data_IF_527788470360
#
_entry.id   IF_527788470360
#
_cell.length_a   1.000
_cell.length_b   1.000
_cell.length_c   1.000
_cell.angle_alpha   90.00
_cell.angle_beta   90.00
_cell.angle_gamma   90.00
#
_symmetry.space_group_name_H-M   'P 1'
#
loop_
_entity.id
_entity.type
_entity.pdbx_description
1 polymer ?
#
# COMPACT_ATOMS: atom_id res chain seq x y z
N UNK A 1 -22.86 -26.71 -1.62
CA UNK A 1 -22.71 -25.26 -1.42
C UNK A 1 -23.80 -24.60 -0.82
N UNK A 2 -22.96 -23.83 0.20
CA UNK A 2 -24.43 -22.73 0.66
C UNK A 2 -24.64 -21.83 -0.45
N UNK A 3 -25.58 -21.03 -0.39
CA UNK A 3 -25.79 -19.97 -0.81
C UNK A 3 -24.75 -18.55 -0.41
N UNK A 4 -24.23 -17.92 -1.48
CA UNK A 4 -23.26 -16.75 -0.80
C UNK A 4 -24.53 -15.91 0.73
N UNK A 5 -23.93 -15.18 0.68
CA UNK A 5 -24.41 -14.56 2.26
C UNK A 5 -25.06 -12.90 1.40
N UNK A 6 -26.18 -12.79 1.36
CA UNK A 6 -26.73 -11.61 0.45
C UNK A 6 -27.21 -9.84 1.38
N UNK A 7 -26.36 -8.75 0.99
CA UNK A 7 -26.91 -7.36 1.79
C UNK A 7 -27.88 -7.66 2.37
N UNK A 8 -27.52 -7.60 3.32
CA UNK A 8 -29.24 -7.44 4.74
C UNK A 8 -28.95 -8.70 5.67
N UNK A 9 -28.25 -9.15 4.64
CA UNK A 9 -28.00 -10.78 5.70
C UNK A 9 -27.24 -10.64 7.24
N UNK A 10 -27.61 -11.47 8.12
CA UNK A 10 -26.89 -11.57 9.63
C UNK A 10 -25.54 -12.61 9.14
N UNK A 11 -24.10 -12.03 9.44
CA UNK A 11 -23.43 -13.08 9.17
C UNK A 11 -23.06 -13.47 10.50
N UNK A 12 -23.05 -14.83 11.16
CA UNK A 12 -22.59 -15.49 12.41
C UNK A 12 -21.55 -16.00 12.56
N UNK A 13 -20.47 -15.79 13.13
CA UNK A 13 -18.96 -16.44 12.92
C UNK A 13 -19.02 -16.85 14.73
N UNK A 14 -19.61 -18.44 15.22
CA UNK A 14 -19.67 -18.32 16.57
C UNK A 14 -17.96 -19.39 16.55
N UNK A 15 -17.43 -19.73 15.72
CA UNK A 15 -15.65 -20.41 15.89
C UNK A 15 -14.87 -19.36 15.85
N UNK A 16 -15.13 -17.94 15.32
CA UNK A 16 -14.02 -16.57 15.29
C UNK A 16 -14.53 -16.13 16.64
N UNK A 17 -15.69 -16.06 17.19
CA UNK A 17 -16.38 -15.84 18.51
C UNK A 17 -15.66 -16.25 19.58
N UNK A 18 -15.57 -17.30 19.87
CA UNK A 18 -15.19 -18.58 20.57
C UNK A 18 -13.38 -18.44 21.06
N UNK A 19 -12.64 -18.63 19.78
CA UNK A 19 -11.17 -17.68 19.27
C UNK A 19 -10.93 -16.89 20.47
N UNK A 20 -11.86 -15.60 19.65
CA UNK A 20 -11.45 -14.11 20.38
C UNK A 20 -11.91 -14.23 21.68
N UNK A 21 -12.67 -15.15 22.47
CA UNK A 21 -12.50 -14.92 24.12
C UNK A 21 -11.92 -15.97 24.19
N UNK A 22 -11.27 -16.81 23.93
CA UNK A 22 -10.10 -17.95 24.39
C UNK A 22 -9.02 -16.99 24.51
N UNK A 23 -8.73 -16.14 23.25
CA UNK A 23 -7.77 -15.11 23.43
C UNK A 23 -7.92 -13.82 24.10
N UNK A 24 -8.72 -13.28 24.76
CA UNK A 24 -9.34 -12.69 26.32
C UNK A 24 -8.85 -13.18 27.21
N UNK A 25 -9.22 -14.56 27.18
CA UNK A 25 -9.05 -15.05 28.38
C UNK A 25 -7.85 -15.20 28.94
N UNK A 26 -6.77 -16.09 28.07
CA UNK A 26 -5.64 -16.59 28.06
C UNK A 26 -4.49 -15.63 27.46
N UNK A 27 -4.63 -14.60 26.98
CA UNK A 27 -3.61 -13.57 26.33
C UNK A 27 -3.19 -14.13 24.50
N UNK A 28 -2.70 -12.75 24.32
CA UNK A 28 -2.19 -13.20 22.77
C UNK A 28 -0.84 -14.33 22.97
N UNK A 29 0.02 -14.77 23.51
CA UNK A 29 0.35 -15.24 23.78
C UNK A 29 0.20 -16.45 23.48
N UNK A 30 -0.76 -17.30 23.46
CA UNK A 30 -1.69 -18.51 23.55
C UNK A 30 -1.72 -18.58 21.99
N UNK A 31 -1.72 -17.35 21.14
CA UNK A 31 -1.88 -17.78 19.81
C UNK A 31 -0.38 -18.21 19.19
N UNK A 32 0.64 -18.05 19.82
CA UNK A 32 1.73 -18.16 19.51
C UNK A 32 2.70 -19.27 20.27
N UNK A 33 2.11 -19.76 21.13
CA UNK A 33 2.97 -20.65 22.24
C UNK A 33 2.11 -21.46 22.94
N UNK A 34 1.26 -21.24 23.05
CA UNK A 34 -0.16 -21.63 23.90
C UNK A 34 -1.09 -22.89 23.52
N UNK A 35 -2.59 -23.64 23.82
CA UNK A 35 -3.66 -24.48 23.39
C UNK A 35 -3.89 -24.28 22.26
N UNK A 36 -3.78 -22.61 21.51
CA UNK A 36 -4.52 -22.79 20.22
C UNK A 36 -3.46 -23.16 19.25
N UNK A 37 -2.47 -23.32 19.42
CA UNK A 37 -1.51 -23.85 18.62
C UNK A 37 -1.81 -24.93 17.81
N UNK A 38 -2.18 -25.67 18.58
CA UNK A 38 -2.50 -26.92 18.53
C UNK A 38 -3.82 -27.62 17.50
N UNK A 39 -4.87 -26.39 18.02
CA UNK A 39 -5.70 -26.22 16.66
C UNK A 39 -5.65 -25.30 16.15
N UNK A 40 -4.60 -24.19 15.59
CA UNK A 40 -4.81 -23.54 14.37
C UNK A 40 -3.11 -24.23 13.02
N UNK A 41 -2.48 -24.98 14.15
CA UNK A 41 -1.25 -26.06 13.01
C UNK A 41 -2.11 -27.52 12.16
N UNK A 42 -2.90 -26.77 11.56
CA UNK A 42 -3.77 -28.47 11.01
C UNK A 42 -3.39 -28.62 9.21
N UNK A 43 -4.26 -29.58 8.75
CA UNK A 43 -4.02 -29.54 7.69
C UNK A 43 -3.78 -28.51 6.41
N UNK A 44 -4.49 -26.97 7.00
CA UNK A 44 -4.87 -25.76 5.99
C UNK A 44 -3.93 -25.38 5.90
N UNK A 45 -2.71 -25.29 6.67
CA UNK A 45 -1.53 -24.20 6.81
C UNK A 45 -0.23 -25.41 6.51
N UNK A 46 0.90 -24.59 6.10
CA UNK A 46 2.10 -25.25 5.74
C UNK A 46 2.88 -24.71 7.32
N UNK A 47 2.76 -24.07 7.80
CA UNK A 47 3.69 -23.96 9.22
C UNK A 47 3.29 -24.59 10.21
N UNK A 48 4.69 -24.94 11.30
CA UNK A 48 4.66 -25.75 12.30
C UNK A 48 4.82 -24.78 13.59
N UNK A 49 4.23 -26.14 14.74
CA UNK A 49 4.31 -24.97 16.23
C UNK A 49 5.48 -24.00 16.04
N UNK A 50 6.41 -24.35 15.96
CA UNK A 50 8.03 -24.41 16.16
C UNK A 50 8.44 -22.54 15.52
N UNK A 51 7.34 -22.70 14.17
CA UNK A 51 7.00 -21.52 13.54
C UNK A 51 6.40 -20.37 14.24
N UNK A 52 5.25 -21.21 15.04
CA UNK A 52 4.48 -19.94 15.68
C UNK A 52 5.34 -19.59 16.50
N UNK A 53 6.09 -20.39 17.59
CA UNK A 53 6.62 -20.30 18.79
C UNK A 53 8.04 -19.31 18.49
N UNK A 54 8.61 -19.36 17.50
CA UNK A 54 9.81 -18.76 16.87
C UNK A 54 9.06 -17.24 16.05
N UNK A 55 8.11 -16.58 15.65
CA UNK A 55 7.47 -15.51 15.62
C UNK A 55 7.86 -14.63 16.55
N UNK A 56 8.31 -13.11 16.03
CA UNK A 56 8.17 -12.04 16.70
C UNK A 56 8.13 -11.04 15.66
N UNK A 57 7.63 -9.86 16.14
CA UNK A 57 6.83 -8.76 15.61
C UNK A 57 8.34 -7.94 15.88
N UNK A 58 8.56 -7.35 14.27
CA UNK A 58 9.44 -6.16 14.79
C UNK A 58 9.11 -5.48 14.58
N UNK A 59 10.10 -4.35 15.46
CA UNK A 59 9.65 -3.05 15.64
C UNK A 59 11.37 -2.15 14.97
N UNK A 60 10.97 -1.56 14.57
CA UNK A 60 12.24 -0.35 13.82
C UNK A 60 11.64 0.87 13.84
N UNK A 61 12.88 1.48 13.60
CA UNK A 61 12.68 3.00 12.94
C UNK A 61 11.64 2.96 11.34
N UNK A 62 11.15 4.12 11.37
CA UNK A 62 10.33 3.84 10.54
C UNK A 62 10.79 4.61 9.23
N UNK A 63 10.73 4.46 7.98
CA UNK A 63 10.85 4.96 6.64
C UNK A 63 10.81 6.40 6.93
N UNK A 64 11.82 7.14 6.89
CA UNK A 64 11.71 9.00 6.64
C UNK A 64 12.24 9.88 5.30
N UNK A 65 11.08 10.60 5.34
CA UNK A 65 11.33 11.55 3.97
C UNK A 65 11.00 13.05 4.50
N UNK A 66 11.07 13.50 3.16
CA UNK A 66 10.52 14.93 3.07
C UNK A 66 9.54 15.01 1.88
N UNK A 67 8.59 15.91 1.80
CA UNK A 67 7.41 16.19 0.72
C UNK A 67 7.28 17.47 0.80
N UNK A 68 7.40 18.44 0.41
CA UNK A 68 6.95 19.87 0.39
C UNK A 68 7.40 20.47 1.55
N UNK A 69 6.42 20.98 2.79
CA UNK A 69 7.29 21.08 4.11
C UNK A 69 7.32 20.47 4.90
N UNK A 70 6.06 18.72 4.95
CA UNK A 70 6.30 17.59 5.40
C UNK A 70 7.66 16.92 5.88
N UNK A 71 7.67 16.71 7.30
CA UNK A 71 8.45 15.39 7.20
C UNK A 71 7.33 13.71 7.23
N UNK A 72 7.74 12.95 6.49
CA UNK A 72 6.87 11.88 5.83
C UNK A 72 7.62 10.79 6.73
N UNK A 73 6.81 9.93 7.74
CA UNK A 73 7.34 8.81 8.50
C UNK A 73 6.32 8.05 7.58
N UNK A 74 6.82 6.83 6.83
CA UNK A 74 6.18 5.58 6.54
C UNK A 74 6.79 4.13 6.90
N UNK A 75 5.99 3.46 6.47
CA UNK A 75 6.45 1.74 6.98
C UNK A 75 7.90 1.31 6.22
N UNK A 76 8.33 0.95 6.94
CA UNK A 76 9.79 0.13 6.83
C UNK A 76 9.87 -0.79 5.78
N UNK A 77 10.67 -1.19 5.40
CA UNK A 77 11.60 -2.69 4.55
C UNK A 77 10.86 -3.96 5.07
N UNK A 78 10.01 -4.53 4.72
CA UNK A 78 9.99 -4.76 3.52
C UNK A 78 8.71 -4.56 2.77
N UNK A 79 8.01 -3.32 3.68
CA UNK A 79 6.84 -2.80 2.92
C UNK A 79 6.76 -1.82 2.44
N UNK A 80 5.84 -0.76 1.76
CA UNK A 80 6.20 0.00 0.22
C UNK A 80 6.10 1.40 1.22
N UNK A 81 7.04 1.57 2.18
CA UNK A 81 6.75 3.48 2.49
C UNK A 81 8.05 4.21 1.89
N UNK A 82 8.81 3.18 1.80
CA UNK A 82 9.91 3.69 0.84
C UNK A 82 9.86 4.12 -0.09
N UNK A 83 8.84 3.13 -0.89
CA UNK A 83 8.71 3.97 -2.40
C UNK A 83 7.78 4.99 -2.37
N UNK A 84 6.75 4.52 -1.88
CA UNK A 84 6.12 5.95 -1.51
C UNK A 84 6.20 7.47 -1.53
N UNK A 85 7.72 7.61 -0.23
CA UNK A 85 8.45 8.61 0.12
C UNK A 85 9.45 8.77 -1.29
N UNK A 86 9.87 7.96 -1.99
CA UNK A 86 10.81 8.03 -3.23
C UNK A 86 9.58 8.61 -4.85
N UNK A 87 8.52 8.28 -4.51
CA UNK A 87 7.36 9.20 -5.34
C UNK A 87 7.01 10.14 -4.94
N UNK A 88 6.72 10.48 -3.79
CA UNK A 88 6.68 11.79 -3.42
C UNK A 88 7.80 12.97 -4.02
N UNK A 89 8.67 12.51 -3.75
CA UNK A 89 9.93 13.32 -3.61
C UNK A 89 10.01 13.73 -5.68
N UNK A 90 10.53 12.34 -6.21
CA UNK A 90 10.34 12.65 -7.37
C UNK A 90 9.45 13.62 -8.18
N UNK A 91 7.77 13.57 -7.15
CA UNK A 91 7.06 14.60 -7.82
C UNK A 91 7.10 15.70 -7.54
N UNK A 92 7.74 15.74 -6.26
CA UNK A 92 8.41 16.95 -6.24
C UNK A 92 9.50 18.27 -6.88
N UNK A 93 10.55 16.91 -7.00
CA UNK A 93 11.39 17.40 -8.28
C UNK A 93 11.28 17.75 -9.27
N UNK A 94 10.19 16.75 -10.25
CA UNK A 94 9.48 17.22 -11.27
C UNK A 94 8.77 18.07 -11.51
N UNK A 95 8.04 18.93 -10.07
CA UNK A 95 7.42 19.61 -10.37
C UNK A 95 5.71 19.69 -10.97
N UNK A 96 5.08 18.62 -10.13
CA UNK A 96 4.39 17.55 -11.37
C UNK A 96 2.85 18.36 -11.04
N UNK A 97 2.59 19.18 -9.96
CA UNK A 97 2.00 19.39 -9.35
C UNK A 97 2.02 21.25 -10.68
N UNK A 98 2.60 21.47 -11.53
CA UNK A 98 2.32 21.97 -12.31
C UNK A 98 1.17 21.86 -13.41
N UNK A 99 0.78 20.85 -13.53
CA UNK A 99 0.03 19.89 -14.76
C UNK A 99 -1.06 19.91 -13.80
N UNK A 100 -2.40 19.84 -14.63
CA UNK A 100 -3.71 19.78 -14.13
C UNK A 100 -3.98 18.21 -13.89
N UNK A 101 -4.40 17.55 -12.55
CA UNK A 101 -4.51 16.01 -12.17
C UNK A 101 -5.30 15.31 -13.36
N UNK A 102 -5.81 15.96 -13.64
CA UNK A 102 -6.83 15.36 -15.27
C UNK A 102 -6.14 14.91 -16.80
N UNK A 103 -4.88 15.78 -16.48
CA UNK A 103 -4.26 16.28 -18.31
C UNK A 103 -3.12 14.85 -18.41
N UNK A 104 -3.10 14.64 -19.83
CA UNK A 104 -1.98 13.53 -19.95
C UNK A 104 -0.98 13.71 -19.42
N UNK A 105 -0.36 15.20 -19.46
CA UNK A 105 1.30 15.46 -19.11
C UNK A 105 1.42 14.84 -16.96
N UNK A 106 0.13 15.37 -16.37
CA UNK A 106 0.23 14.85 -15.33
C UNK A 106 0.52 12.38 -15.35
N UNK A 107 -0.28 12.86 -16.08
CA UNK A 107 -0.92 10.53 -16.15
C UNK A 107 0.90 10.44 -16.95
N UNK A 108 1.26 10.85 -17.67
CA UNK A 108 2.26 10.57 -18.08
C UNK A 108 3.39 10.61 -16.85
N UNK A 109 3.83 12.02 -16.81
CA UNK A 109 4.73 12.00 -15.44
C UNK A 109 4.78 11.28 -14.44
N UNK A 110 3.77 11.03 -13.82
CA UNK A 110 3.30 10.26 -12.49
C UNK A 110 3.47 8.57 -12.90
N UNK A 111 3.11 8.20 -13.93
CA UNK A 111 3.36 6.99 -14.34
C UNK A 111 4.56 6.35 -14.37
N UNK A 112 5.70 7.63 -15.32
CA UNK A 112 6.89 7.06 -15.28
C UNK A 112 8.00 7.57 -13.82
N UNK A 113 7.39 7.95 -12.71
CA UNK A 113 7.58 8.23 -11.45
C UNK A 113 7.70 6.64 -11.16
N UNK A 114 6.60 6.47 -10.72
CA UNK A 114 5.84 5.41 -9.94
C UNK A 114 6.53 4.04 -10.92
N UNK A 115 7.20 3.90 -12.13
CA UNK A 115 7.82 2.70 -12.84
C UNK A 115 9.66 2.75 -12.27
N UNK A 116 9.57 3.74 -12.30
CA UNK A 116 11.09 3.94 -11.24
C UNK A 116 11.28 3.49 -10.26
N UNK A 117 10.36 4.27 -9.25
CA UNK A 117 10.09 3.67 -7.68
C UNK A 117 9.88 1.90 -7.82
N UNK A 118 8.88 1.40 -8.65
CA UNK A 118 8.60 0.16 -8.59
C UNK A 118 10.10 -0.83 -8.75
N UNK A 119 11.09 0.04 -10.04
CA UNK A 119 11.86 -0.78 -10.23
C UNK A 119 12.78 -0.65 -8.79
N UNK A 120 12.99 0.19 -8.81
CA UNK A 120 13.99 0.53 -7.28
C UNK A 120 13.65 -0.21 -6.13
N UNK A 121 12.43 -0.11 -5.72
CA UNK A 121 11.65 -1.29 -4.98
C UNK A 121 11.70 -2.90 -5.52
N UNK A 122 11.74 -3.15 -6.52
CA UNK A 122 12.44 -4.24 -6.68
C UNK A 122 13.48 -4.95 -6.74
N UNK A 123 14.53 -3.98 -7.14
CA UNK A 123 16.08 -4.25 -6.69
C UNK A 123 16.69 -3.79 -5.52
N UNK A 124 16.21 -3.33 -4.72
CA UNK A 124 16.81 -3.05 -3.13
C UNK A 124 15.87 -2.69 -2.24
N UNK A 125 14.68 -3.59 -1.90
CA UNK A 125 13.89 -3.84 -0.84
C UNK A 125 13.67 -4.96 -0.31
N UNK A 126 14.08 -5.31 0.76
CA UNK A 126 14.02 -7.06 0.89
C UNK A 126 13.34 -6.74 2.78
N UNK A 127 13.61 -8.32 2.95
CA UNK A 127 13.68 -8.17 4.23
C UNK A 127 14.61 -7.61 5.21
N UNK A 128 14.75 -6.87 6.16
CA UNK A 128 15.93 -6.57 6.64
C UNK A 128 16.26 -7.20 7.43
N UNK A 129 16.06 -8.24 7.92
CA UNK A 129 16.35 -9.37 8.76
C UNK A 129 17.84 -10.21 8.11
N UNK A 130 17.00 -10.23 6.26
CA UNK A 130 18.03 -10.92 5.70
C UNK A 130 18.94 -10.25 4.77
N UNK A 131 18.65 -9.11 4.72
CA UNK A 131 18.98 -8.13 3.92
C UNK A 131 19.58 -6.81 4.47
N UNK A 132 20.92 -6.03 3.79
CA UNK A 132 21.28 -4.62 4.27
C UNK A 132 20.76 -3.71 3.50
N UNK A 133 19.75 -2.93 4.34
CA UNK A 133 18.75 -2.21 3.16
C UNK A 133 19.05 -0.63 4.26
N UNK A 134 19.77 0.05 3.15
CA UNK A 134 20.35 0.88 3.67
C UNK A 134 18.49 2.03 3.70
N UNK A 135 17.84 2.19 4.24
CA UNK A 135 16.54 2.91 4.28
C UNK A 135 16.71 4.20 4.04
N UNK A 136 17.90 5.01 4.80
CA UNK A 136 17.89 6.21 4.54
C UNK A 136 18.48 6.75 3.73
N UNK A 137 19.59 5.77 2.63
CA UNK A 137 19.74 6.41 1.60
C UNK A 137 18.64 6.33 0.43
N UNK A 138 17.87 5.66 -0.03
CA UNK A 138 17.18 5.27 -0.77
C UNK A 138 15.98 6.06 -0.43
N UNK A 139 15.73 7.16 0.59
CA UNK A 139 14.77 8.04 1.31
C UNK A 139 15.43 9.18 0.82
N UNK A 140 16.57 9.26 0.92
CA UNK A 140 17.63 10.72 0.86
C UNK A 140 17.00 11.91 -0.70
N UNK A 141 16.73 12.86 -0.51
CA UNK A 141 17.02 13.63 -1.67
C UNK A 141 17.93 13.42 -2.59
N UNK A 142 19.45 13.55 -2.36
CA UNK A 142 20.50 13.40 -3.32
C UNK A 142 20.13 12.01 -4.35
N UNK A 143 19.73 10.79 -3.69
CA UNK A 143 19.63 9.30 -4.51
C UNK A 143 18.21 9.47 -5.72
N UNK A 144 16.68 10.89 -4.62
CA UNK A 144 15.52 10.44 -5.52
C UNK A 144 16.06 11.06 -6.69
N UNK A 145 16.60 12.12 -6.70
CA UNK A 145 16.73 13.59 -7.39
C UNK A 145 17.65 12.50 -8.64
N UNK A 146 18.35 11.62 -8.53
CA UNK A 146 19.41 10.89 -8.96
C UNK A 146 18.06 10.40 -10.06
N UNK A 147 17.38 9.25 -9.15
CA UNK A 147 16.05 8.48 -9.77
C UNK A 147 15.00 9.26 -10.63
N UNK A 148 15.14 10.60 -10.23
CA UNK A 148 13.72 11.78 -11.39
C UNK A 148 15.16 12.42 -12.53
N UNK A 149 16.07 12.42 -12.14
CA UNK A 149 16.86 12.67 -13.55
C UNK A 149 17.11 11.62 -14.49
N UNK A 150 16.82 10.50 -14.54
CA UNK A 150 16.53 9.28 -15.30
C UNK A 150 15.60 9.09 -16.04
N UNK A 151 14.11 9.65 -15.23
CA UNK A 151 13.00 9.73 -15.54
C UNK A 151 12.98 10.71 -17.10
N UNK A 152 13.85 11.82 -16.89
CA UNK A 152 13.48 12.87 -18.39
C UNK A 152 15.01 12.26 -19.20
N UNK A 153 15.53 11.45 -19.51
CA UNK A 153 16.25 10.81 -20.49
C UNK A 153 15.53 9.62 -21.45
N UNK A 154 14.10 9.60 -21.84
CA UNK A 154 13.92 8.78 -23.19
C UNK A 154 14.18 7.44 -22.74
N UNK A 155 14.26 6.88 -21.52
CA UNK A 155 15.38 5.71 -21.13
C UNK A 155 14.63 5.13 -19.90
N UNK A 156 13.62 4.80 -19.77
CA UNK A 156 13.00 3.63 -19.43
C UNK A 156 13.00 2.42 -20.30
N UNK A 157 14.26 1.84 -20.27
CA UNK A 157 14.46 0.62 -21.02
C UNK A 157 13.74 -0.26 -20.29
N UNK A 158 12.76 -0.87 -19.97
CA UNK A 158 12.16 -1.30 -18.99
C UNK A 158 12.65 -2.77 -19.65
N UNK A 159 13.19 -3.28 -18.23
CA UNK A 159 14.04 -4.49 -18.60
C UNK A 159 12.80 -5.53 -18.37
N UNK A 160 12.46 -6.63 -19.58
CA UNK A 160 11.24 -7.57 -19.26
C UNK A 160 11.39 -8.63 -18.43
N UNK A 161 12.51 -8.73 -18.01
CA UNK A 161 12.76 -9.74 -16.84
C UNK A 161 12.54 -8.86 -15.41
N UNK A 162 11.59 -7.62 -15.40
CA UNK A 162 11.39 -7.40 -14.13
C UNK A 162 9.68 -7.19 -14.18
N UNK A 163 9.16 -8.17 -15.16
CA UNK A 163 7.90 -8.47 -14.81
C UNK A 163 7.30 -9.68 -13.83
N UNK A 164 7.52 -9.54 -12.53
CA UNK A 164 6.69 -10.45 -12.00
C UNK A 164 6.17 -9.80 -10.67
N UNK A 165 5.68 -8.39 -10.46
CA UNK A 165 4.96 -7.60 -9.49
C UNK A 165 3.48 -8.13 -10.23
N UNK A 166 2.81 -9.34 -9.99
CA UNK A 166 1.48 -9.70 -10.22
C UNK A 166 0.50 -8.75 -9.77
N UNK A 167 -0.46 -8.11 -9.75
CA UNK A 167 -1.56 -6.96 -9.11
C UNK A 167 -2.34 -7.86 -8.43
N UNK A 168 -2.03 -7.90 -6.93
CA UNK A 168 -3.08 -8.31 -5.82
C UNK A 168 -4.47 -7.90 -6.04
N UNK A 169 -4.95 -9.36 -5.98
CA UNK A 169 -6.66 -8.75 -5.91
C UNK A 169 -6.94 -8.47 -3.95
N UNK A 170 -6.40 -7.21 -3.73
CA UNK A 170 -6.14 -7.60 -2.15
C UNK A 170 -7.46 -7.48 -1.17
N UNK A 171 -7.27 -7.91 0.09
CA UNK A 171 -8.26 -7.67 1.13
C UNK A 171 -7.41 -6.99 1.66
N UNK A 172 -7.17 -5.90 2.12
CA UNK A 172 -6.84 -4.89 3.20
C UNK A 172 -7.59 -3.81 3.65
N UNK A 173 -7.47 -3.81 4.95
CA UNK A 173 -8.02 -2.76 5.70
C UNK A 173 -7.10 -1.89 6.31
N UNK A 174 -7.46 -0.49 5.82
CA UNK A 174 -7.02 0.58 7.23
C UNK A 174 -7.39 1.64 8.06
N UNK A 175 -6.80 1.82 8.76
CA UNK A 175 -7.46 2.21 9.99
C UNK A 175 -6.09 3.70 10.64
N UNK A 176 -6.81 4.69 11.22
CA UNK A 176 -5.92 5.85 11.86
C UNK A 176 -6.74 6.49 12.83
N UNK A 177 -6.08 6.53 13.74
CA UNK A 177 -6.51 6.33 14.95
C UNK A 177 -5.66 7.98 15.84
N UNK A 178 -6.53 8.66 16.62
CA UNK A 178 -6.12 10.29 16.84
C UNK A 178 -6.22 9.98 18.89
N UNK A 179 -6.02 9.72 19.75
CA UNK A 179 -5.98 9.82 20.99
C UNK A 179 -6.47 11.41 21.77
N UNK A 180 -7.31 11.39 23.14
CA UNK A 180 -6.83 12.75 23.67
C UNK A 180 -5.67 12.77 24.22
N UNK A 181 -4.47 12.36 24.37
CA UNK A 181 -3.17 12.83 24.95
C UNK A 181 -2.22 12.70 23.48
N UNK A 182 -3.24 13.33 22.08
CA UNK A 182 -1.64 13.58 20.81
C UNK A 182 -1.20 12.11 20.29
N UNK A 183 -1.57 10.57 20.92
CA UNK A 183 -1.10 9.30 20.31
C UNK A 183 -1.44 9.42 18.88
N UNK A 184 -0.66 9.44 17.48
CA UNK A 184 -1.17 9.21 16.34
C UNK A 184 -1.02 7.31 15.83
N UNK A 185 -2.04 7.01 15.19
CA UNK A 185 -1.88 5.51 15.26
C UNK A 185 -2.07 5.02 13.58
N UNK A 186 -1.72 5.18 12.51
CA UNK A 186 -1.78 4.63 11.06
C UNK A 186 -1.63 3.35 10.95
N UNK A 187 -2.22 2.33 10.50
CA UNK A 187 -2.56 1.15 10.63
C UNK A 187 -2.66 0.15 9.35
N UNK A 188 -2.42 -0.59 8.81
CA UNK A 188 -2.50 -1.74 7.64
C UNK A 188 -2.61 -2.79 7.66
N UNK A 189 -3.61 -3.73 7.83
CA UNK A 189 -3.61 -4.79 7.94
C UNK A 189 -4.11 -5.48 6.96
N UNK A 190 -3.76 -6.52 6.08
CA UNK A 190 -4.10 -7.00 5.31
C UNK A 190 -4.42 -8.83 5.09
N UNK A 191 -4.66 -9.25 4.43
CA UNK A 191 -4.62 -11.21 4.14
C UNK A 191 -3.62 -11.26 2.98
N UNK A 192 -2.92 -10.03 2.35
CA UNK A 192 -2.84 -10.20 0.65
C UNK A 192 -4.51 -10.42 -0.30
N UNK A 193 -4.86 -11.35 -0.47
CA UNK A 193 -5.89 -11.19 -1.36
C UNK A 193 -7.25 -10.95 -0.48
N UNK A 194 -8.60 -10.92 -1.30
CA UNK A 194 -9.62 -10.82 -0.38
C UNK A 194 -9.96 -11.51 0.76
N UNK A 195 -9.99 -13.12 0.51
CA UNK A 195 -10.28 -13.74 1.19
C UNK A 195 -9.02 -14.71 1.87
N UNK A 196 -7.72 -14.56 1.81
CA UNK A 196 -6.37 -14.54 1.75
C UNK A 196 -6.46 -15.89 1.13
N UNK A 197 -5.48 -17.01 1.03
CA UNK A 197 -5.93 -18.58 0.40
C UNK A 197 -7.30 -18.73 -0.07
N UNK A 198 -8.24 -18.12 0.48
CA UNK A 198 -9.75 -19.10 0.01
C UNK A 198 -9.75 -19.80 1.08
N UNK A 199 -9.06 -19.99 2.33
CA UNK A 199 -8.87 -21.12 3.31
C UNK A 199 -9.46 -20.20 4.65
N UNK A 200 -10.41 -21.03 5.27
CA UNK A 200 -11.23 -20.68 6.84
C UNK A 200 -10.42 -21.59 7.26
N UNK A 201 -9.94 -21.43 8.61
CA UNK A 201 -9.64 -22.86 9.54
C UNK A 201 -10.51 -23.22 10.59
N UNK A 202 -10.32 -24.05 11.13
CA UNK A 202 -11.49 -24.71 12.28
C UNK A 202 -11.82 -23.16 13.19
N UNK A 203 -10.95 -23.09 13.40
CA UNK A 203 -10.87 -21.44 14.36
C UNK A 203 -12.01 -20.26 14.20
N UNK A 204 -12.03 -20.72 12.74
CA UNK A 204 -12.84 -19.52 12.00
C UNK A 204 -12.22 -17.97 11.54
N UNK A 205 -11.14 -18.48 11.64
CA UNK A 205 -10.98 -16.96 10.45
C UNK A 205 -10.07 -17.44 9.28
N UNK A 206 -9.81 -16.37 8.68
CA UNK A 206 -8.72 -16.58 7.31
C UNK A 206 -7.72 -16.68 7.06
N UNK A 207 -7.18 -17.71 6.47
CA UNK A 207 -5.01 -18.01 6.05
C UNK A 207 -5.28 -16.62 5.30
N UNK A 208 -4.07 -15.75 5.51
CA UNK A 208 -3.50 -15.24 4.56
C UNK A 208 -2.64 -15.37 3.70
N UNK A 209 -2.39 -15.22 1.88
CA UNK A 209 -1.20 -15.66 1.32
C UNK A 209 -0.10 -15.05 0.82
N UNK A 210 -0.12 -13.96 2.12
CA UNK A 210 1.21 -13.08 2.03
C UNK A 210 2.81 -14.01 1.18
N UNK A 211 2.95 -15.53 1.63
CA UNK A 211 4.11 -15.83 0.83
C UNK A 211 3.90 -15.74 -0.64
N UNK A 212 2.95 -15.48 -1.41
CA UNK A 212 2.94 -15.63 -2.84
C UNK A 212 3.45 -14.63 -3.43
N UNK A 213 3.87 -13.10 -2.52
CA UNK A 213 4.66 -12.40 -2.75
C UNK A 213 6.49 -12.29 -3.18
N UNK A 214 6.84 -13.47 -2.84
CA UNK A 214 8.20 -13.94 -3.21
C UNK A 214 8.62 -13.64 -4.49
N UNK A 215 9.24 -12.76 -4.57
CA UNK A 215 10.39 -13.28 -6.27
C UNK A 215 10.73 -14.66 -5.96
N UNK A 216 10.23 -15.71 -6.37
CA UNK A 216 10.35 -17.18 -6.42
C UNK A 216 11.29 -17.64 -7.58
N UNK A 217 11.07 -16.74 -8.62
CA UNK A 217 12.15 -16.84 -10.09
C UNK A 217 13.72 -16.30 -9.97
N UNK A 218 13.89 -15.54 -9.27
CA UNK A 218 14.72 -14.56 -9.23
C UNK A 218 15.88 -14.53 -7.60
N UNK A 219 16.56 -15.14 -8.07
CA UNK A 219 17.37 -15.69 -6.84
C UNK A 219 18.57 -14.52 -5.78
N UNK A 220 18.89 -13.77 -6.83
CA UNK A 220 19.63 -12.72 -6.77
C UNK A 220 18.38 -11.25 -6.13
N UNK A 221 17.16 -11.71 -6.39
CA UNK A 221 15.89 -10.69 -5.44
C UNK A 221 16.26 -10.53 -3.98
N UNK A 222 16.24 -9.27 -3.53
CA UNK A 222 16.24 -9.18 -1.94
C UNK A 222 14.85 -10.01 -1.73
N UNK A 223 13.91 -9.88 -2.28
CA UNK A 223 13.21 -11.16 -1.78
C UNK A 223 12.69 -12.14 -2.56
N UNK A 224 13.86 -12.51 -2.75
CA UNK A 224 13.84 -14.17 -3.20
C UNK A 224 13.41 -14.92 -1.54
N UNK A 225 12.61 -16.18 -1.63
CA UNK A 225 12.23 -16.73 -0.74
C UNK A 225 13.80 -17.43 -0.08
N UNK A 226 13.47 -17.64 1.06
CA UNK A 226 14.38 -18.13 2.18
C UNK A 226 13.21 -18.17 3.57
N UNK A 227 13.62 -19.54 3.92
CA UNK A 227 13.02 -19.84 5.73
C UNK A 227 13.11 -18.75 6.24
N UNK A 228 11.62 -18.62 6.85
CA UNK A 228 12.09 -17.75 8.53
C UNK A 228 11.66 -15.97 7.61
N UNK A 229 11.81 -15.54 6.48
CA UNK A 229 12.33 -14.56 5.29
C UNK A 229 10.40 -14.36 5.53
N UNK A 230 10.38 -12.59 5.15
CA UNK A 230 8.84 -12.43 5.56
C UNK A 230 8.93 -11.77 4.10
N UNK A 231 7.65 -11.75 3.01
CA UNK A 231 7.62 -11.41 1.87
C UNK A 231 7.11 -9.91 1.97
N UNK A 232 7.82 -9.69 1.00
CA UNK A 232 7.38 -7.34 0.86
C UNK A 232 5.68 -7.65 0.81
N UNK A 233 5.35 -6.67 1.01
CA UNK A 233 4.13 -6.00 1.05
C UNK A 233 4.11 -4.69 0.40
N UNK A 234 3.03 -4.35 0.04
CA UNK A 234 2.47 -2.69 -0.58
C UNK A 234 2.30 -1.67 0.14
N UNK A 235 1.24 -2.66 1.32
CA UNK A 235 1.33 -1.36 2.59
C UNK A 235 2.08 -0.60 3.05
N UNK A 236 1.70 1.02 3.05
CA UNK A 236 2.11 2.11 3.37
C UNK A 236 1.77 2.77 3.93
N UNK A 237 1.03 2.92 5.54
CA UNK A 237 0.24 3.80 6.24
C UNK A 237 1.50 4.70 6.74
N UNK A 238 0.86 5.69 6.90
CA UNK A 238 1.70 7.09 6.88
C UNK A 238 1.45 8.36 7.58
N UNK A 239 2.03 8.82 8.11
CA UNK A 239 2.14 10.07 8.62
C UNK A 239 2.65 11.19 8.24
N UNK A 240 2.20 11.80 7.60
CA UNK A 240 2.47 13.27 7.36
C UNK A 240 2.70 14.34 8.43
N UNK A 241 3.55 15.01 8.66
CA UNK A 241 3.94 16.48 10.01
C UNK A 241 4.77 17.27 9.37
N UNK A 242 4.03 18.73 9.40
CA UNK A 242 4.70 19.94 9.68
C UNK A 242 4.44 20.74 11.16
N UNK A 243 4.79 21.91 10.69
CA UNK A 243 4.72 22.97 12.29
C UNK A 243 3.50 22.92 12.93
N UNK A 244 2.38 22.66 11.87
CA UNK A 244 1.29 23.20 12.18
C UNK A 244 -0.04 22.21 12.65
N UNK A 245 0.35 21.07 11.34
CA UNK A 245 -0.79 19.97 10.93
C UNK A 245 -0.09 18.53 11.05
N UNK A 246 -0.96 17.53 11.15
CA UNK A 246 -0.58 15.82 11.12
C UNK A 246 -1.64 15.51 10.09
N UNK A 247 -1.39 14.70 9.01
CA UNK A 247 -1.95 14.25 8.44
C UNK A 247 -1.63 12.51 8.28
N UNK A 248 -2.26 11.85 8.86
CA UNK A 248 -2.73 10.42 9.05
C UNK A 248 -3.43 9.55 7.95
N UNK A 249 -2.73 8.88 6.90
CA UNK A 249 -3.45 8.16 5.84
C UNK A 249 -2.90 6.82 5.38
N UNK A 250 -3.85 6.31 4.81
CA UNK A 250 -3.54 4.89 4.02
C UNK A 250 -4.40 4.47 3.47
N UNK A 251 -4.25 3.01 2.65
CA UNK A 251 -5.27 2.90 1.65
C UNK A 251 -4.79 1.12 1.62
N UNK A 252 -5.96 0.44 1.28
CA UNK A 252 -5.80 -1.04 0.44
C UNK A 252 -5.88 -0.81 -0.53
N UNK A 253 -5.27 -2.08 -0.94
CA UNK A 253 -4.87 -2.01 -3.06
C UNK A 253 -3.96 -2.72 -3.22
N UNK A 254 -3.34 -3.19 -2.68
CA UNK A 254 -2.16 -3.90 -3.28
C UNK A 254 -1.17 -2.94 -3.78
N UNK A 255 -0.65 -3.60 -5.00
CA UNK A 255 0.37 -2.50 -5.47
C UNK A 255 0.01 -1.22 -5.67
N UNK A 256 -1.63 -0.91 -6.08
CA UNK A 256 -2.08 0.38 -6.30
C UNK A 256 -1.68 1.47 -4.89
N UNK A 257 -1.70 0.77 -3.80
CA UNK A 257 -1.67 1.56 -2.28
C UNK A 257 -0.36 3.04 -3.03
N UNK A 258 0.51 2.66 -3.17
CA UNK A 258 1.49 3.70 -3.54
C UNK A 258 0.80 4.50 -4.57
N UNK A 259 0.84 3.99 -5.39
CA UNK A 259 0.15 4.76 -6.29
C UNK A 259 -0.84 5.49 -6.03
N UNK A 260 -1.79 5.23 -5.28
CA UNK A 260 -3.35 5.91 -4.79
C UNK A 260 -2.68 7.22 -3.75
N UNK A 261 -1.97 6.30 -2.86
CA UNK A 261 -1.38 7.28 -1.53
C UNK A 261 -0.46 8.53 -2.39
N UNK A 262 0.50 8.47 -3.13
CA UNK A 262 0.90 9.22 -3.80
C UNK A 262 0.03 10.22 -4.67
N UNK A 263 -0.90 9.69 -5.25
CA UNK A 263 -1.84 10.96 -6.09
C UNK A 263 -2.52 11.58 -5.25
N UNK A 264 -3.13 11.27 -3.69
CA UNK A 264 -3.57 12.00 -2.98
C UNK A 264 -3.17 13.19 -2.35
N UNK A 265 -1.71 12.70 -1.94
CA UNK A 265 -0.87 13.31 -1.28
C UNK A 265 0.09 14.96 -2.08
N UNK A 266 -0.29 14.68 -3.22
CA UNK A 266 0.62 15.38 -4.29
C UNK A 266 -0.53 16.05 -4.65
N UNK A 267 -1.70 15.93 -4.81
CA UNK A 267 -3.12 16.73 -5.26
C UNK A 267 -3.46 17.68 -3.89
N UNK A 268 -3.10 17.07 -2.63
CA UNK A 268 -3.52 17.95 -1.37
C UNK A 268 -2.45 19.27 -1.32
N UNK A 269 -1.24 18.88 -1.66
CA UNK A 269 0.07 20.10 -1.68
C UNK A 269 -0.41 21.10 -2.96
N UNK A 270 -1.37 21.36 -4.02
CA UNK A 270 -1.55 22.06 -4.60
C UNK A 270 -2.65 23.47 -3.98
N UNK A 271 -1.71 24.83 -5.06
CA UNK A 271 -2.44 26.21 -4.22
C UNK A 271 -3.46 26.16 -4.60
N UNK A 272 -3.98 26.48 -3.26
CA UNK A 272 -5.40 26.83 -3.03
C UNK A 272 -6.36 25.79 -3.09
N UNK A 273 -6.38 24.33 -3.15
CA UNK A 273 -7.05 23.49 -2.88
C UNK A 273 -7.38 22.75 -1.51
N UNK A 274 -8.76 22.51 -1.29
CA UNK A 274 -8.80 21.96 0.39
C UNK A 274 -8.31 20.40 0.15
N UNK A 275 -7.88 19.48 1.53
CA UNK A 275 -7.47 18.45 1.59
C UNK A 275 -8.28 17.36 1.38
N UNK A 276 -9.44 17.89 1.40
CA UNK A 276 -11.04 17.16 1.17
C UNK A 276 -11.35 17.28 -0.20
N UNK A 277 -10.66 18.07 -1.32
CA UNK A 277 -10.59 17.82 -2.91
C UNK A 277 -9.82 17.20 -3.36
N UNK A 278 -8.79 17.00 -2.48
CA UNK A 278 -7.42 16.03 -3.00
C UNK A 278 -8.32 14.74 -3.29
N UNK A 279 -9.11 14.22 -2.20
CA UNK A 279 -9.97 12.94 -2.08
C UNK A 279 -10.58 12.78 -3.52
N UNK A 280 -11.35 13.84 -3.27
CA UNK A 280 -12.25 13.65 -4.48
C UNK A 280 -12.70 13.61 -6.14
N UNK A 281 -10.97 13.96 -6.43
CA UNK A 281 -10.20 13.60 -7.20
C UNK A 281 -10.48 12.64 -8.05
N UNK A 282 -10.65 12.32 -9.26
CA UNK A 282 -10.46 10.90 -9.68
C UNK A 282 -8.76 10.49 -9.82
N UNK A 283 -9.05 9.39 -9.68
CA UNK A 283 -7.79 8.68 -9.49
C UNK A 283 -7.20 7.39 -11.05
N UNK A 284 -6.27 6.95 -11.28
CA UNK A 284 -5.31 6.43 -12.08
C UNK A 284 -4.73 5.71 -11.30
N UNK A 285 -4.08 4.59 -11.71
CA UNK A 285 -3.53 3.37 -11.79
C UNK A 285 -2.83 2.50 -12.91
N UNK A 286 -1.34 2.53 -12.74
CA UNK A 286 -0.92 1.40 -14.00
C UNK A 286 -0.98 0.07 -13.63
N UNK A 287 -1.94 -0.54 -14.39
CA UNK A 287 -1.95 -2.05 -13.98
C UNK A 287 -1.55 -2.86 -14.49
N UNK A 288 -0.88 -3.92 -14.16
CA UNK A 288 0.51 -4.96 -15.01
C UNK A 288 0.05 -6.10 -14.56
N UNK A 289 -0.87 -7.30 -15.20
CA UNK A 289 -0.83 -8.38 -15.37
C UNK A 289 0.17 -9.03 -16.03
N UNK A 290 0.10 -10.37 -15.95
CA UNK A 290 0.61 -11.61 -17.36
C UNK A 290 0.93 -11.40 -18.68
N UNK A 291 -0.29 -10.41 -18.98
CA UNK A 291 -0.61 -10.40 -20.38
C UNK A 291 -1.20 -8.72 -20.80
N UNK A 292 -1.38 -7.93 -19.32
CA UNK A 292 -1.85 -7.32 -19.42
C UNK A 292 -1.13 -5.95 -19.04
N UNK A 293 -0.99 -4.69 -19.60
CA UNK A 293 -0.10 -3.39 -19.44
C UNK A 293 -0.87 -1.99 -19.88
N UNK A 294 -2.04 -1.80 -18.62
CA UNK A 294 -2.85 -0.70 -18.66
C UNK A 294 -2.84 0.48 -17.48
N UNK A 295 -3.23 1.44 -18.39
CA UNK A 295 -3.61 2.77 -17.01
C UNK A 295 -4.72 2.67 -17.26
N UNK A 296 -5.64 2.27 -16.36
CA UNK A 296 -6.53 2.08 -15.51
C UNK A 296 -6.83 3.44 -15.01
N UNK A 297 -8.23 4.11 -15.66
CA UNK A 297 -8.56 5.46 -15.16
C UNK A 297 -10.32 5.46 -14.55
N UNK A 298 -9.92 6.12 -13.29
CA UNK A 298 -11.34 6.00 -12.88
C UNK A 298 -12.81 6.89 -13.66
N UNK A 299 -13.99 6.67 -13.17
CA UNK A 299 -15.30 6.91 -13.96
C UNK A 299 -15.03 8.10 -13.67
N UNK A 300 -15.18 8.94 -15.05
CA UNK A 300 -15.64 10.81 -14.98
C UNK A 300 -14.35 11.09 -15.30
N UNK A 301 -13.10 10.98 -16.12
CA UNK A 301 -12.09 11.29 -16.91
C UNK A 301 -12.62 12.52 -18.36
N UNK A 302 -12.07 13.28 -18.09
CA UNK A 302 -12.77 13.96 -19.57
C UNK A 302 -12.22 13.22 -20.84
N UNK A 303 -13.03 13.26 -21.69
CA UNK A 303 -12.67 12.58 -22.75
C UNK A 303 -11.15 13.22 -23.74
N UNK A 304 -11.21 14.40 -23.72
CA UNK A 304 -9.86 14.61 -24.14
C UNK A 304 -8.77 14.23 -23.54
N UNK A 305 -8.60 14.64 -22.00
CA UNK A 305 -7.62 14.00 -21.51
C UNK A 305 -6.97 12.39 -21.76
N UNK A 306 -8.54 11.45 -21.67
CA UNK A 306 -8.23 10.52 -22.20
C UNK A 306 -7.96 10.24 -23.73
N UNK A 307 -7.95 10.90 -24.76
CA UNK A 307 -7.47 10.41 -25.95
C UNK A 307 -6.12 11.47 -26.05
N UNK A 308 -5.59 12.24 -24.95
CA UNK A 308 -4.66 12.45 -25.32
C UNK A 308 -3.51 12.04 -24.51
N UNK A 309 -4.11 11.01 -23.29
CA UNK A 309 -3.30 9.58 -23.29
C UNK A 309 -3.08 8.82 -24.16
N UNK A 310 -3.77 8.38 -24.54
CA UNK A 310 -4.14 6.56 -25.84
C UNK A 310 -2.61 8.11 -26.91
N UNK A 311 -2.47 9.33 -26.80
CA UNK A 311 -1.71 9.97 -28.15
C UNK A 311 -0.24 9.56 -27.80
N UNK A 312 -0.25 8.51 -26.02
CA UNK A 312 1.71 8.83 -25.64
C UNK A 312 1.77 7.66 -25.33
N UNK A 313 0.79 6.46 -26.92
CA UNK A 313 1.15 5.16 -26.79
C UNK A 313 0.86 4.02 -25.31
N UNK A 314 0.13 4.63 -24.59
CA UNK A 314 -0.42 3.88 -23.46
C UNK A 314 -1.62 3.41 -24.03
N UNK A 315 -1.79 1.65 -23.34
CA UNK A 315 -3.13 1.42 -23.19
C UNK A 315 -4.04 1.71 -22.16
N UNK A 316 -5.44 2.21 -22.60
CA UNK A 316 -6.22 3.00 -21.71
C UNK A 316 -7.17 2.50 -21.04
N UNK A 317 -7.76 1.85 -20.04
CA UNK A 317 -9.13 1.00 -19.88
C UNK A 317 -9.99 2.96 -18.79
N UNK A 318 -10.73 3.35 -19.49
CA UNK A 318 -11.36 4.14 -19.11
C UNK A 318 -13.25 3.81 -18.61
N UNK A 319 -13.28 2.83 -18.36
CA UNK A 319 -14.81 2.30 -18.11
C UNK A 319 -14.52 1.23 -17.05
N UNK A 320 -13.32 1.16 -16.41
CA UNK A 320 -13.19 0.07 -15.42
C UNK A 320 -14.24 0.71 -14.15
N UNK A 321 -15.43 0.31 -14.32
CA UNK A 321 -16.47 -0.17 -13.04
C UNK A 321 -16.40 -1.10 -11.81
N UNK A 322 -14.91 -0.89 -11.29
CA UNK A 322 -14.89 -0.87 -9.93
C UNK A 322 -14.35 0.44 -9.39
N UNK A 323 -15.03 0.64 -7.81
CA UNK A 323 -14.91 2.04 -6.92
C UNK A 323 -13.64 1.18 -5.78
N UNK A 324 -13.65 -0.04 -6.14
CA UNK A 324 -12.75 -0.75 -5.29
C UNK A 324 -11.56 -0.70 -5.30
N UNK A 325 -11.15 -0.51 -6.78
CA UNK A 325 -9.45 -0.82 -7.63
C UNK A 325 -9.04 0.60 -6.94
N UNK A 326 -9.15 1.77 -7.24
CA UNK A 326 -8.93 3.64 -6.90
C UNK A 326 -8.70 2.99 -5.55
N UNK A 327 -8.96 2.07 -4.80
CA UNK A 327 -8.45 2.48 -3.01
C UNK A 327 -9.52 3.05 -2.67
N UNK A 328 -9.50 3.11 -0.83
CA UNK A 328 -10.40 3.16 -0.34
C UNK A 328 -9.34 4.39 1.29
N UNK A 329 -9.09 5.36 0.69
CA UNK A 329 -7.96 6.37 1.38
C UNK A 329 -9.32 6.45 2.50
N UNK A 330 -8.54 5.91 3.96
CA UNK A 330 -8.71 6.25 5.17
C UNK A 330 -7.94 7.93 5.73
N UNK A 331 -8.47 8.71 5.95
CA UNK A 331 -7.48 9.76 6.27
C UNK A 331 -7.97 10.44 7.62
N UNK A 332 -7.31 10.99 8.70
CA UNK A 332 -7.26 12.05 9.44
C UNK A 332 -6.35 13.01 9.61
N UNK A 333 -6.64 14.43 9.77
CA UNK A 333 -6.07 15.45 9.68
C UNK A 333 -5.79 16.05 11.45
N UNK A 334 -4.79 16.38 11.96
CA UNK A 334 -5.29 16.59 13.17
C UNK A 334 -4.05 18.34 13.23
N UNK A 335 -4.94 19.29 13.88
CA UNK A 335 -4.21 20.72 13.53
C UNK A 335 -3.36 20.42 14.93
N UNK A 336 -2.08 20.66 15.00
CA UNK A 336 -0.60 20.49 16.52
C UNK A 336 -0.63 21.74 17.13
N UNK A 337 -1.65 22.82 16.95
CA UNK A 337 -1.65 24.12 17.73
C UNK A 337 -2.92 24.00 18.76
N UNK A 338 -3.83 23.46 18.11
CA UNK A 338 -5.37 23.27 18.91
C UNK A 338 -6.06 22.07 19.01
N UNK A 339 -5.37 20.82 18.93
CA UNK A 339 -6.04 19.49 18.78
C UNK A 339 -7.26 18.98 18.30
N UNK A 340 -7.62 19.99 17.26
CA UNK A 340 -8.84 19.82 16.48
C UNK A 340 -8.39 18.37 15.68
N UNK A 341 -9.19 17.71 15.10
CA UNK A 341 -9.07 16.24 14.28
C UNK A 341 -9.95 16.53 13.47
N UNK A 342 -10.22 16.36 12.05
CA UNK A 342 -10.60 15.74 10.91
C UNK A 342 -10.61 14.94 10.08
N UNK A 343 -11.93 14.54 9.41
CA UNK A 343 -11.45 13.59 8.56
C UNK A 343 -12.62 13.67 7.13
N UNK A 344 -11.91 13.51 6.20
CA UNK A 344 -12.51 13.40 4.92
C UNK A 344 -12.70 12.04 4.18
N UNK A 345 -14.12 11.42 4.14
CA UNK A 345 -14.66 10.06 3.70
C UNK A 345 -14.23 9.92 2.05
N UNK A 346 -13.67 9.16 1.36
CA UNK A 346 -13.69 8.44 0.38
C UNK A 346 -14.91 8.07 -0.21
N UNK A 347 -15.32 8.95 -0.99
CA UNK A 347 -17.03 8.18 -1.27
C UNK A 347 -16.70 6.98 -2.35
N UNK A 348 -16.01 6.23 -2.92
CA UNK A 348 -15.54 5.02 -3.00
C UNK A 348 -16.05 3.89 -2.39
N UNK A 349 -15.68 3.67 -0.88
CA UNK A 349 -16.56 2.63 -0.45
C UNK A 349 -17.52 3.21 0.97
N UNK A 350 -18.29 2.76 0.64
CA UNK A 350 -19.39 2.99 2.22
C UNK A 350 -19.17 2.99 3.60
#
# INVERSE_FOLDING_TARGET
>A
MSEAIQEGDTLTQPELADTLRHLQEEGIEDFYSGELVSRITDDHVSWTAEDLEGYEVLRTEPAKGEFSDYEVYSAPPPLSGTTLIQILQMSDQLDITQYEPDSAEFVDTYTQIWEQARSDRYLNIGDPVYNDIETNELTNRTYTDELAEDINQDSLAFNEDQSLAHDEKSSTTHINVVDEDGMMVSATNSLSNFFGAGIQNDEGFLINNQMSNFAFEAENNPNYYEEGKRARSYIAPTILVNDHEGLLVGSPGGARIPQVLGQVIINSDRDGEDIGESFDRSRFALHMDDDEEEIRLEYGWPKHSISDIEQLDYDVDSDYYTNIFFGDVGQLMVDLENGDVSRTEDPRRD
#
